data_IF_865696816483
#
_entry.id   IF_865696816483
#
_cell.length_a   1.000
_cell.length_b   1.000
_cell.length_c   1.000
_cell.angle_alpha   90.00
_cell.angle_beta   90.00
_cell.angle_gamma   90.00
#
_symmetry.space_group_name_H-M   'P 1'
#
loop_
_entity.id
_entity.type
_entity.pdbx_description
1 polymer ?
#
# COMPACT_ATOMS: atom_id res chain seq x y z
N UNK A 1 3.81 4.32 -19.49
CA UNK A 1 4.25 3.98 -18.54
C UNK A 1 3.58 3.34 -17.02
N UNK A 2 3.52 2.46 -16.25
CA UNK A 2 2.96 1.78 -15.39
C UNK A 2 4.34 1.65 -13.89
N UNK A 3 3.99 1.92 -13.22
CA UNK A 3 4.38 1.24 -11.96
C UNK A 3 3.99 0.68 -10.87
N UNK A 4 4.64 -0.13 -10.60
CA UNK A 4 4.02 -1.14 -9.58
C UNK A 4 4.38 -0.44 -8.10
N UNK A 5 3.23 0.09 -7.52
CA UNK A 5 3.65 0.49 -6.49
C UNK A 5 3.24 -0.46 -5.25
N UNK A 6 3.76 -0.45 -4.22
CA UNK A 6 3.75 -1.72 -2.77
C UNK A 6 3.08 -0.84 -1.88
N UNK A 7 1.74 -0.94 -2.17
CA UNK A 7 1.01 -0.15 -0.94
C UNK A 7 1.78 0.08 0.39
N UNK A 8 2.62 -1.19 0.98
CA UNK A 8 3.29 -0.82 2.26
C UNK A 8 4.69 -1.40 1.87
N UNK A 9 5.49 -0.27 1.89
CA UNK A 9 7.04 -0.22 1.22
C UNK A 9 7.86 -1.00 1.99
N UNK A 10 9.25 -0.88 1.89
CA UNK A 10 10.39 -0.97 3.08
C UNK A 10 10.19 -2.53 3.03
N UNK A 11 10.63 -3.44 4.46
CA UNK A 11 10.20 -4.18 4.71
C UNK A 11 9.06 -4.93 4.31
N UNK A 12 7.85 -4.52 4.40
CA UNK A 12 6.83 -4.83 3.91
C UNK A 12 6.29 -4.98 2.38
N UNK A 13 7.21 -4.69 1.45
CA UNK A 13 7.22 -5.17 -0.10
C UNK A 13 6.94 -6.46 -0.21
N UNK A 14 7.74 -7.50 -0.12
CA UNK A 14 7.70 -8.88 -0.13
C UNK A 14 5.97 -9.58 0.37
N UNK A 15 5.66 -9.15 1.52
CA UNK A 15 4.48 -9.25 1.82
C UNK A 15 3.07 -8.35 1.39
N UNK A 16 3.62 -7.07 0.77
CA UNK A 16 2.17 -6.48 -0.19
C UNK A 16 2.18 -6.99 -1.77
N UNK A 17 3.51 -7.88 -2.26
CA UNK A 17 3.50 -8.75 -3.20
C UNK A 17 3.00 -10.25 -2.55
N UNK A 18 3.19 -10.75 -2.00
CA UNK A 18 2.00 -12.11 -1.75
C UNK A 18 1.06 -11.93 -1.45
N UNK A 19 0.33 -10.96 -0.84
CA UNK A 19 -1.00 -10.62 -0.39
C UNK A 19 -1.97 -9.75 -1.59
N UNK A 20 -1.00 -9.77 -2.64
CA UNK A 20 -1.78 -8.52 -3.49
C UNK A 20 -2.38 -6.67 -3.17
N UNK A 21 -1.04 -6.64 -2.64
CA UNK A 21 -1.70 -5.05 -1.76
C UNK A 21 -0.63 -4.04 -2.58
N UNK A 22 -0.33 -4.43 -4.08
CA UNK A 22 0.09 -3.50 -5.11
C UNK A 22 -0.69 -3.29 -5.79
N UNK A 23 -0.72 -1.88 -6.56
CA UNK A 23 -1.31 -0.59 -7.15
C UNK A 23 -0.66 0.01 -8.46
N UNK A 24 -1.00 -0.40 -9.84
CA UNK A 24 -0.25 0.42 -11.06
C UNK A 24 -0.76 1.69 -10.90
N UNK A 25 0.29 2.49 -10.76
CA UNK A 25 0.67 3.92 -10.81
C UNK A 25 1.32 4.37 -12.07
N UNK A 26 0.73 5.92 -12.87
CA UNK A 26 1.58 6.15 -13.81
C UNK A 26 2.68 7.06 -13.02
N UNK A 27 3.44 7.26 -13.71
CA UNK A 27 5.31 8.20 -12.91
C UNK A 27 4.15 9.35 -12.11
N UNK A 28 3.10 10.24 -12.69
CA UNK A 28 2.76 11.57 -12.40
C UNK A 28 2.13 10.59 -10.26
N UNK A 29 1.19 10.14 -10.73
CA UNK A 29 0.83 9.61 -9.13
C UNK A 29 1.62 8.75 -8.20
N UNK A 30 2.49 8.06 -8.79
CA UNK A 30 3.56 7.32 -8.01
C UNK A 30 4.73 8.16 -7.58
N UNK A 31 5.46 8.98 -7.93
CA UNK A 31 7.29 9.44 -7.27
C UNK A 31 7.29 10.75 -8.49
N UNK A 32 6.38 11.89 -9.53
CA UNK A 32 6.54 12.67 -9.57
C UNK A 32 6.03 14.06 -9.36
N UNK A 33 4.33 13.70 -9.66
CA UNK A 33 3.31 14.71 -9.25
C UNK A 33 3.04 15.41 -7.82
N UNK A 34 2.29 16.58 -7.68
CA UNK A 34 1.70 16.92 -6.36
C UNK A 34 1.09 15.87 -5.44
N UNK A 35 0.20 14.69 -6.52
CA UNK A 35 -0.57 13.76 -5.48
C UNK A 35 0.34 11.94 -5.98
N UNK A 36 1.72 12.70 -6.09
CA UNK A 36 2.15 11.05 -5.88
C UNK A 36 2.23 10.66 -4.59
N UNK A 37 2.16 9.04 -4.47
CA UNK A 37 1.80 8.42 -3.54
C UNK A 37 3.19 8.60 -2.62
N UNK A 38 4.61 8.56 -2.89
CA UNK A 38 6.10 8.84 -2.82
C UNK A 38 5.71 10.53 -2.09
N UNK A 39 5.17 11.39 -2.63
CA UNK A 39 5.24 12.74 -2.10
C UNK A 39 4.33 13.49 -1.16
N UNK A 40 3.43 13.04 -1.36
CA UNK A 40 1.83 13.63 -0.90
C UNK A 40 1.64 12.39 0.62
N UNK A 41 1.55 12.41 1.42
CA UNK A 41 1.01 12.05 2.79
C UNK A 41 -0.11 11.75 2.73
N UNK A 42 -0.97 12.50 2.53
CA UNK A 42 -2.63 12.17 2.48
C UNK A 42 -2.99 11.23 1.49
N UNK A 43 -2.36 11.35 0.29
CA UNK A 43 -3.00 10.14 -0.57
C UNK A 43 -1.89 8.58 -0.01
N UNK A 44 -1.00 8.62 0.61
CA UNK A 44 -0.30 7.73 1.19
C UNK A 44 -1.14 6.68 2.13
N UNK A 45 -1.37 7.94 3.11
CA UNK A 45 -1.80 7.63 4.28
C UNK A 45 -3.54 6.78 3.30
N UNK A 46 -4.26 7.35 2.78
CA UNK A 46 -4.73 7.01 2.24
C UNK A 46 -4.76 5.73 1.54
N UNK A 47 -3.93 5.44 0.90
CA UNK A 47 -3.35 3.73 0.17
C UNK A 47 -3.19 3.08 1.57
N UNK A 48 -2.46 3.32 2.46
CA UNK A 48 -2.34 2.47 3.44
C UNK A 48 -3.51 2.24 4.05
N UNK A 49 -4.61 3.11 4.31
CA UNK A 49 -5.62 2.71 5.32
C UNK A 49 -6.73 1.46 4.01
N UNK A 50 -6.89 1.98 3.16
CA UNK A 50 -7.47 1.37 1.68
C UNK A 50 -6.81 -0.23 1.49
N UNK A 51 -5.57 -0.12 1.69
CA UNK A 51 -4.73 -1.25 1.49
C UNK A 51 -5.05 -2.64 2.64
N UNK A 52 -5.42 -1.99 4.20
CA UNK A 52 -5.05 -3.00 5.20
C UNK A 52 -6.77 -2.79 5.41
N UNK A 53 -7.72 -2.18 4.67
CA UNK A 53 -9.18 -2.57 4.93
C UNK A 53 -9.78 -3.84 3.27
N UNK A 54 -8.63 -3.57 2.68
CA UNK A 54 -8.79 -5.01 1.40
C UNK A 54 -7.87 -6.07 2.01
N UNK A 55 -7.09 -5.77 2.71
CA UNK A 55 -6.55 -6.80 3.39
C UNK A 55 -7.25 -7.91 4.30
N UNK A 56 -7.89 -7.39 5.55
CA UNK A 56 -8.70 -7.55 6.25
C UNK A 56 -10.05 -8.37 5.88
N UNK A 57 -10.48 -7.64 4.58
CA UNK A 57 -11.83 -8.28 4.32
C UNK A 57 -11.43 -9.61 3.08
N UNK A 58 -10.17 -9.76 2.38
CA UNK A 58 -10.23 -11.03 1.73
C UNK A 58 -9.57 -12.00 2.69
N UNK A 59 -8.56 -11.58 3.64
CA UNK A 59 -8.16 -12.66 4.70
C UNK A 59 -8.06 -12.47 6.06
N UNK A 60 -9.48 -12.63 6.41
CA UNK A 60 -10.05 -12.64 7.93
C UNK A 60 -9.88 -13.20 8.93
N UNK A 61 -9.14 -13.86 8.66
CA UNK A 61 -8.64 -14.72 9.22
C UNK A 61 -7.01 -15.27 9.55
N UNK A 62 -6.79 -13.81 9.05
CA UNK A 62 -5.30 -13.28 9.22
C UNK A 62 -4.72 -11.98 10.04
N UNK A 63 -3.94 -11.95 10.71
CA UNK A 63 -3.75 -10.32 11.67
C UNK A 63 -2.84 -9.63 10.53
N UNK A 64 -3.31 -8.90 10.35
CA UNK A 64 -2.96 -7.34 9.69
C UNK A 64 -1.52 -6.65 10.22
N UNK A 65 -1.82 -6.44 11.85
CA UNK A 65 -0.56 -5.86 12.70
C UNK A 65 0.39 -7.07 12.83
N UNK A 66 0.31 -8.17 13.18
CA UNK A 66 1.13 -9.40 12.96
C UNK A 66 2.38 -9.11 11.59
N UNK A 67 1.50 -9.59 10.57
CA UNK A 67 2.31 -9.52 9.64
C UNK A 67 2.90 -8.07 8.89
N UNK A 68 2.25 -6.75 9.15
CA UNK A 68 2.49 -5.65 8.73
C UNK A 68 3.64 -4.77 9.64
N UNK A 69 3.48 -5.01 11.06
CA UNK A 69 4.14 -4.57 12.37
C UNK A 69 3.69 -3.21 12.58
N UNK A 70 2.54 -2.55 11.72
CA UNK A 70 1.71 -1.52 12.34
C UNK A 70 -0.10 -1.24 11.79
N UNK A 71 -0.61 -0.74 12.21
CA UNK A 71 -2.00 -0.57 12.64
C UNK A 71 -2.05 0.99 11.69
N UNK A 72 -2.68 0.93 10.54
CA UNK A 72 -2.92 2.31 9.51
C UNK A 72 -4.47 3.12 9.85
N UNK A 73 -5.41 2.19 10.36
CA UNK A 73 -6.50 2.80 10.86
C UNK A 73 -6.18 3.61 11.92
#
# INVERSE_FOLDING_TARGET
MLHTHHVFGGPNRKASEQYGLTVPLCPEHHTQGKEAAHRNQEIAALLHRLGQEAFEKRFPDLDFLEIFGRNYK
#
